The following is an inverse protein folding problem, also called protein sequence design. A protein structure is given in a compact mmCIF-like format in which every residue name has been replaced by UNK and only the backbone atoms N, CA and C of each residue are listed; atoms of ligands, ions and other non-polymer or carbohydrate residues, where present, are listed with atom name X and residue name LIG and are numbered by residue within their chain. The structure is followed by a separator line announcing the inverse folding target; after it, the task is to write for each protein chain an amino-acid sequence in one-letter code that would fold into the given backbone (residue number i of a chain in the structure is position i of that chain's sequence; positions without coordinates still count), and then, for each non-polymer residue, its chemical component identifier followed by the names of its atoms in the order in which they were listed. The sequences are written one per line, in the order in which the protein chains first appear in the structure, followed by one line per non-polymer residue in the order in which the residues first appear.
data_IF_373852738392
#
_entry.id   IF_373852738392
#
_cell.length_a   1.000
_cell.length_b   1.000
_cell.length_c   1.000
_cell.angle_alpha   90.00
_cell.angle_beta   90.00
_cell.angle_gamma   90.00
#
_symmetry.space_group_name_H-M   'P 1'
#
loop_
_entity.id
_entity.type
_entity.pdbx_description
1 polymer ?
#
# COMPACT_ATOMS: atom_id res chain seq x y z
N UNK A 1 28.51 -4.53 13.56
CA UNK A 1 27.42 -4.60 12.40
C UNK A 1 28.13 -5.04 11.16
N UNK A 2 27.59 -5.74 10.94
CA UNK A 2 28.01 -6.62 9.34
C UNK A 2 27.83 -5.79 8.43
N UNK A 3 28.91 -5.56 7.19
CA UNK A 3 28.77 -4.29 5.98
C UNK A 3 27.92 -4.69 5.57
N UNK A 4 27.12 -3.42 4.57
CA UNK A 4 26.01 -3.81 3.79
C UNK A 4 26.55 -3.61 2.72
N UNK A 5 25.67 -5.06 2.19
CA UNK A 5 26.30 -5.09 0.38
C UNK A 5 25.64 -3.97 -0.62
N UNK A 6 26.88 -3.49 -1.02
CA UNK A 6 26.76 -2.30 -1.54
C UNK A 6 25.70 -2.20 -3.23
N UNK A 7 25.26 -3.16 -3.53
CA UNK A 7 24.08 -3.65 -4.19
C UNK A 7 22.87 -2.97 -3.61
N UNK A 8 22.91 -2.57 -2.43
CA UNK A 8 21.69 -1.74 -1.96
C UNK A 8 21.69 -0.49 -1.47
N UNK A 9 23.15 0.12 -1.92
CA UNK A 9 23.45 1.21 -1.44
C UNK A 9 23.19 2.34 -3.01
N UNK A 10 22.29 3.23 -2.24
CA UNK A 10 21.89 4.17 -2.97
C UNK A 10 23.23 5.61 -3.29
N UNK A 11 22.85 5.76 -4.80
CA UNK A 11 24.10 6.92 -4.86
C UNK A 11 23.56 8.33 -4.06
N UNK A 12 24.26 9.31 -3.56
CA UNK A 12 24.01 10.30 -2.40
C UNK A 12 23.36 11.35 -2.88
N UNK A 13 23.03 11.73 -3.89
CA UNK A 13 21.87 12.27 -4.74
C UNK A 13 20.63 11.96 -4.97
N UNK A 14 20.37 10.45 -4.76
CA UNK A 14 19.07 9.41 -4.52
C UNK A 14 19.18 9.16 -3.30
N UNK A 15 19.40 9.56 -2.18
CA UNK A 15 19.14 9.24 -0.51
C UNK A 15 18.19 10.76 -0.16
N UNK A 16 17.42 9.89 0.51
CA UNK A 16 16.18 10.93 1.18
C UNK A 16 17.25 12.23 1.94
N UNK A 17 16.68 13.49 1.22
CA UNK A 17 16.40 14.76 1.97
C UNK A 17 16.47 14.78 3.58
N UNK A 18 16.59 14.69 4.63
CA UNK A 18 15.92 14.57 6.07
C UNK A 18 15.60 15.63 6.09
N UNK A 19 14.34 16.62 5.34
CA UNK A 19 14.19 17.96 6.01
C UNK A 19 13.08 17.59 7.13
N UNK A 20 12.95 17.98 7.98
CA UNK A 20 11.95 18.12 9.13
C UNK A 20 11.10 19.01 8.44
N UNK A 21 10.26 18.92 7.77
CA UNK A 21 8.66 19.93 7.82
C UNK A 21 7.97 19.66 8.85
N UNK A 22 7.36 20.49 9.62
CA UNK A 22 6.79 20.61 10.85
C UNK A 22 5.22 20.36 9.69
N UNK A 23 4.72 19.95 9.79
CA UNK A 23 3.60 18.85 8.59
C UNK A 23 2.33 19.29 9.46
N UNK A 24 1.33 19.57 8.85
CA UNK A 24 -0.10 19.72 9.40
C UNK A 24 -1.13 17.86 9.53
N UNK A 25 0.03 17.19 9.63
CA UNK A 25 -0.36 15.62 9.61
C UNK A 25 -0.78 15.16 8.33
N UNK A 26 -0.74 14.01 7.65
CA UNK A 26 -1.43 13.20 6.75
C UNK A 26 -3.39 13.48 7.01
N UNK A 27 -3.78 13.87 5.84
CA UNK A 27 -4.92 14.36 5.93
C UNK A 27 -5.81 12.77 6.45
N UNK A 28 -7.01 12.63 6.97
CA UNK A 28 -7.49 11.56 8.08
C UNK A 28 -8.92 11.11 7.64
N UNK A 29 -9.37 10.96 6.70
CA UNK A 29 -10.85 10.88 6.03
C UNK A 29 -11.95 9.64 6.99
N UNK A 30 -13.07 10.39 7.33
CA UNK A 30 -13.97 9.40 7.72
C UNK A 30 -14.95 9.21 6.90
N UNK A 31 -14.80 7.68 6.96
CA UNK A 31 -16.06 7.02 5.36
C UNK A 31 -17.47 6.66 6.05
N UNK A 32 -17.59 6.71 7.43
CA UNK A 32 -18.60 6.43 8.29
C UNK A 32 -19.78 6.88 7.67
N UNK A 33 -19.90 8.35 6.97
CA UNK A 33 -21.05 8.74 6.26
C UNK A 33 -21.62 7.42 5.18
N UNK A 34 -20.79 7.19 4.64
CA UNK A 34 -21.07 6.03 3.46
C UNK A 34 -21.94 5.32 4.05
N UNK A 35 -21.43 4.34 4.97
CA UNK A 35 -21.72 3.13 5.28
C UNK A 35 -23.17 3.46 6.08
N UNK A 36 -23.64 4.88 6.58
CA UNK A 36 -24.99 5.03 7.24
C UNK A 36 -26.03 4.84 6.36
N UNK A 37 -26.81 3.56 6.29
CA UNK A 37 -27.75 3.35 5.84
C UNK A 37 -29.03 4.90 6.00
N UNK A 38 -28.97 5.71 6.48
CA UNK A 38 -29.90 6.40 7.31
C UNK A 38 -29.72 7.62 5.63
N UNK A 39 -30.98 8.83 5.73
CA UNK A 39 -30.83 9.57 4.59
C UNK A 39 -29.62 10.81 4.72
N UNK A 40 -28.40 10.31 4.51
CA UNK A 40 -27.49 11.68 4.29
C UNK A 40 -27.83 12.69 3.51
N UNK A 41 -27.52 13.86 4.20
CA UNK A 41 -27.94 15.11 3.48
C UNK A 41 -26.82 14.71 1.95
N UNK A 42 -27.48 15.49 1.29
CA UNK A 42 -26.42 15.89 0.11
C UNK A 42 -25.20 16.77 0.38
N UNK A 43 -25.59 17.84 1.18
CA UNK A 43 -24.21 18.25 1.44
C UNK A 43 -23.96 18.04 2.57
N UNK A 44 -23.62 17.01 3.18
CA UNK A 44 -22.59 15.87 4.01
C UNK A 44 -22.01 15.42 2.85
N UNK A 45 -22.62 14.58 2.13
CA UNK A 45 -21.87 13.98 1.11
C UNK A 45 -20.92 14.66 0.12
N UNK A 46 -21.32 15.73 -0.31
CA UNK A 46 -20.51 16.89 -0.96
C UNK A 46 -19.61 17.02 -0.20
N UNK A 47 -19.74 17.55 1.29
CA UNK A 47 -18.32 17.72 2.27
C UNK A 47 -17.23 16.60 2.29
N UNK A 48 -17.81 15.45 1.90
CA UNK A 48 -16.84 14.34 1.69
C UNK A 48 -16.01 14.25 0.75
N UNK A 49 -17.04 14.37 -0.44
CA UNK A 49 -16.63 14.55 -1.84
C UNK A 49 -15.23 15.32 -1.83
N UNK A 50 -15.75 16.94 -1.28
CA UNK A 50 -14.64 17.93 -0.80
C UNK A 50 -13.40 17.93 -1.05
N UNK A 51 -13.77 17.01 0.99
CA UNK A 51 -12.63 16.53 1.06
C UNK A 51 -11.32 15.56 0.37
N UNK A 52 -12.29 14.81 0.15
CA UNK A 52 -11.42 13.58 -0.56
C UNK A 52 -10.50 14.29 -2.10
N UNK A 53 -11.29 15.13 -2.36
CA UNK A 53 -10.74 15.96 -3.23
C UNK A 53 -9.78 16.83 -3.54
N UNK A 54 -10.02 17.77 -1.91
CA UNK A 54 -8.87 18.53 -1.27
C UNK A 54 -7.54 17.91 -0.98
N UNK A 55 -7.80 16.53 -0.47
CA UNK A 55 -6.85 15.44 -0.15
C UNK A 55 -6.04 15.14 -1.37
N UNK A 56 -6.44 14.57 -2.58
CA UNK A 56 -6.19 14.47 -3.42
C UNK A 56 -5.12 15.16 -4.30
N UNK A 57 -5.82 16.50 -4.40
CA UNK A 57 -4.87 18.02 -4.90
C UNK A 57 -4.15 17.85 -4.08
N UNK A 58 -3.77 18.29 -2.62
CA UNK A 58 -2.94 19.07 -1.99
C UNK A 58 -1.89 18.33 -1.57
N UNK A 59 -2.14 16.68 -1.39
CA UNK A 59 -1.06 15.88 -0.44
C UNK A 59 -1.09 14.37 -1.66
N UNK A 60 -2.17 14.36 -2.70
CA UNK A 60 -2.04 13.35 -3.48
C UNK A 60 -1.48 11.64 -1.99
N UNK A 61 -1.88 11.93 -1.08
CA UNK A 61 -2.38 10.70 -0.56
C UNK A 61 -3.01 10.95 0.68
N UNK A 62 -3.86 10.21 2.05
CA UNK A 62 -4.88 10.49 2.75
C UNK A 62 -4.38 8.98 2.84
N UNK A 63 -5.27 8.79 4.75
CA UNK A 63 -5.34 7.72 5.77
C UNK A 63 -6.70 7.59 5.51
N UNK A 64 -7.82 6.51 4.94
CA UNK A 64 -9.41 6.89 5.48
C UNK A 64 -9.55 5.77 7.14
N UNK A 65 -10.24 5.90 7.73
CA UNK A 65 -11.13 5.00 8.99
C UNK A 65 -12.44 5.30 8.78
N UNK A 66 -13.20 4.08 9.26
CA UNK A 66 -14.50 3.89 9.40
C UNK A 66 -14.84 3.47 8.27
N UNK A 67 -13.99 2.90 7.15
CA UNK A 67 -14.43 2.38 5.37
C UNK A 67 -15.01 1.11 5.57
N UNK A 68 -15.49 0.30 6.98
CA UNK A 68 -16.58 -0.62 6.47
C UNK A 68 -15.69 -1.75 6.68
N UNK A 69 -14.46 -2.08 6.68
CA UNK A 69 -13.77 -3.54 5.90
C UNK A 69 -13.54 -4.17 7.26
N UNK A 70 -14.18 -5.48 7.35
CA UNK A 70 -14.32 -5.93 8.70
C UNK A 70 -12.58 -6.15 9.67
N UNK A 71 -12.32 -5.78 10.37
CA UNK A 71 -10.88 -5.90 11.30
C UNK A 71 -10.17 -7.48 10.97
N UNK A 72 -11.01 -8.71 11.45
CA UNK A 72 -10.31 -9.79 11.25
C UNK A 72 -10.36 -9.79 9.85
N UNK A 73 -10.79 -9.55 8.89
CA UNK A 73 -9.83 -9.54 7.25
C UNK A 73 -9.20 -8.80 7.34
N UNK A 74 -8.71 -7.67 7.84
CA UNK A 74 -6.91 -7.16 7.51
C UNK A 74 -6.47 -8.37 8.56
N UNK A 75 -6.52 -8.48 9.74
CA UNK A 75 -5.75 -9.40 10.27
C UNK A 75 -5.67 -10.40 10.01
N UNK A 76 -6.11 -11.48 9.05
CA UNK A 76 -5.75 -12.45 7.81
C UNK A 76 -5.00 -12.37 7.25
N UNK A 77 -5.01 -11.05 6.36
CA UNK A 77 -4.42 -10.35 5.29
C UNK A 77 -2.59 -10.33 5.92
N UNK A 78 -2.48 -9.71 6.94
CA UNK A 78 -1.49 -9.31 7.79
C UNK A 78 -0.77 -10.36 8.22
N UNK A 79 -1.38 -11.46 8.98
CA UNK A 79 -1.14 -13.11 8.90
C UNK A 79 -0.46 -13.55 8.23
N UNK A 80 -1.29 -13.30 6.89
CA UNK A 80 -0.58 -14.27 5.71
C UNK A 80 0.62 -14.33 5.25
N UNK A 81 0.58 -12.64 4.90
CA UNK A 81 1.88 -12.39 5.04
C UNK A 81 2.98 -12.60 5.44
N UNK A 82 2.82 -12.01 6.94
CA UNK A 82 3.62 -12.92 7.51
C UNK A 82 4.34 -14.33 8.14
N UNK A 83 3.35 -15.16 7.37
CA UNK A 83 3.32 -16.57 7.01
C UNK A 83 4.29 -17.11 5.94
N UNK A 84 3.60 -16.23 5.10
CA UNK A 84 4.58 -16.17 3.55
C UNK A 84 5.99 -15.81 3.45
N UNK A 85 6.01 -14.86 3.82
CA UNK A 85 7.54 -14.33 4.36
C UNK A 85 8.66 -14.96 5.27
N UNK A 86 8.35 -15.27 6.34
CA UNK A 86 8.71 -16.13 7.17
C UNK A 86 9.32 -18.00 6.32
N UNK A 87 8.50 -18.33 5.25
CA UNK A 87 9.06 -18.98 4.75
C UNK A 87 10.52 -18.92 3.98
N UNK A 88 11.37 -20.36 3.90
CA UNK A 88 12.29 -20.23 3.37
C UNK A 88 12.60 -19.52 1.98
N UNK A 89 13.91 -19.03 1.39
CA UNK A 89 13.80 -18.16 0.40
C UNK A 89 13.25 -19.39 -0.76
N UNK A 90 13.81 -20.90 -0.57
CA UNK A 90 13.11 -21.73 -1.60
C UNK A 90 11.97 -22.00 -1.75
N UNK A 91 10.95 -22.06 -0.87
CA UNK A 91 9.68 -22.29 -0.93
C UNK A 91 9.16 -20.77 -1.52
N UNK A 92 9.71 -19.65 -0.93
CA UNK A 92 9.00 -18.76 -1.68
C UNK A 92 9.36 -18.73 -3.44
N UNK A 93 10.54 -19.22 -3.48
CA UNK A 93 10.95 -19.19 -5.11
C UNK A 93 10.06 -19.81 -6.06
N UNK A 94 9.30 -20.89 -5.52
CA UNK A 94 8.37 -21.81 -5.99
C UNK A 94 7.27 -20.98 -6.92
N UNK A 95 6.97 -20.00 -6.51
CA UNK A 95 6.07 -18.81 -7.04
C UNK A 95 6.05 -17.83 -7.65
N UNK A 96 8.26 -17.70 -7.61
CA UNK A 96 8.32 -16.45 -8.64
C UNK A 96 8.07 -16.10 -9.74
N UNK A 97 7.39 -14.82 -10.02
CA UNK A 97 7.20 -13.68 -11.01
C UNK A 97 8.16 -14.65 -11.90
N UNK A 98 8.19 -14.71 -13.39
CA UNK A 98 8.50 -14.58 -14.65
C UNK A 98 8.23 -14.09 -15.78
N UNK A 99 8.62 -14.33 -17.03
CA UNK A 99 8.05 -13.60 -18.43
C UNK A 99 6.82 -13.93 -19.22
N UNK A 100 6.23 -14.83 -17.86
CA UNK A 100 4.95 -15.37 -18.55
C UNK A 100 3.93 -15.22 -17.59
N UNK A 101 4.59 -15.44 -15.92
CA UNK A 101 3.90 -15.10 -14.60
C UNK A 101 4.06 -14.06 -14.49
N UNK A 102 3.90 -12.79 -14.15
CA UNK A 102 3.56 -11.54 -14.28
C UNK A 102 3.78 -11.49 -12.66
N UNK A 103 2.96 -11.97 -11.81
CA UNK A 103 2.64 -12.07 -10.32
C UNK A 103 3.66 -13.17 -9.82
N UNK A 104 3.25 -12.97 -8.26
CA UNK A 104 4.34 -13.52 -7.68
C UNK A 104 5.75 -13.04 -6.89
N UNK A 105 6.40 -13.97 -6.38
CA UNK A 105 7.30 -13.76 -5.36
C UNK A 105 8.50 -13.13 -5.94
N UNK A 106 9.10 -12.04 -5.44
CA UNK A 106 10.11 -11.21 -6.16
C UNK A 106 11.54 -10.21 -5.19
N UNK A 107 12.37 -10.93 -5.38
CA UNK A 107 13.25 -9.95 -4.18
C UNK A 107 14.46 -9.40 -4.67
N UNK A 108 14.68 -9.10 -6.40
CA UNK A 108 15.63 -7.98 -7.12
C UNK A 108 14.89 -7.40 -7.83
N UNK A 109 13.93 -6.51 -7.21
CA UNK A 109 13.46 -5.31 -7.55
C UNK A 109 14.58 -3.88 -7.56
N UNK A 110 14.74 -3.07 -8.61
CA UNK A 110 15.34 -1.91 -9.02
C UNK A 110 14.93 -0.82 -8.80
N UNK A 111 15.38 0.29 -7.43
CA UNK A 111 15.02 2.35 -7.98
C UNK A 111 16.07 2.55 -8.25
N UNK A 112 15.95 3.17 -9.01
CA UNK A 112 17.33 4.20 -9.74
C UNK A 112 18.45 3.36 -9.91
N UNK A 113 18.07 1.88 -10.98
CA UNK A 113 19.50 0.65 -10.52
C UNK A 113 20.22 0.44 -9.76
N UNK A 114 19.47 0.75 -8.52
CA UNK A 114 19.82 -0.04 -7.21
C UNK A 114 18.96 -0.91 -6.98
N UNK A 115 19.36 -2.05 -6.30
CA UNK A 115 18.25 -3.18 -5.66
C UNK A 115 17.73 -2.48 -4.30
N UNK A 116 16.42 -2.48 -4.42
CA UNK A 116 15.78 -2.59 -2.91
C UNK A 116 15.99 -3.60 -2.02
N UNK A 117 15.98 -2.88 -0.75
CA UNK A 117 16.31 -3.49 0.26
C UNK A 117 14.47 -4.01 0.54
N UNK A 118 14.13 -4.91 -0.19
CA UNK A 118 12.86 -5.71 0.52
C UNK A 118 12.75 -6.48 -0.58
N UNK A 119 11.36 -7.48 -0.45
CA UNK A 119 11.06 -8.62 -0.79
C UNK A 119 8.97 -8.03 -1.14
N UNK A 120 9.05 -8.72 -2.12
CA UNK A 120 7.16 -8.45 -2.61
C UNK A 120 7.24 -9.79 -3.09
N UNK A 121 5.90 -9.86 -2.72
CA UNK A 121 4.88 -11.05 -3.73
C UNK A 121 3.64 -9.79 -4.15
N UNK A 122 3.47 -10.41 -5.15
CA UNK A 122 2.50 -9.70 -6.61
C UNK A 122 1.31 -10.25 -6.72
N UNK A 123 0.29 -10.16 -6.84
CA UNK A 123 -0.70 -10.76 -7.22
C UNK A 123 -2.16 -10.22 -7.78
N UNK A 124 -3.07 -10.74 -8.50
CA UNK A 124 -4.52 -10.08 -9.00
C UNK A 124 -5.55 -11.03 -8.96
N UNK A 125 -7.00 -10.27 -8.60
CA UNK A 125 -7.80 -10.94 -8.69
C UNK A 125 -8.52 -11.49 -9.97
N UNK A 126 -8.46 -12.60 -9.92
CA UNK A 126 -9.01 -13.40 -11.38
C UNK A 126 -10.39 -12.87 -12.31
N UNK A 127 -10.92 -12.28 -11.91
CA UNK A 127 -12.25 -11.95 -12.12
C UNK A 127 -12.66 -9.82 -11.76
N UNK A 128 -13.40 -9.45 -12.44
CA UNK A 128 -13.32 -7.99 -11.69
C UNK A 128 -14.46 -7.86 -10.63
N UNK A 129 -14.14 -6.85 -10.45
CA UNK A 129 -14.67 -6.28 -9.76
C UNK A 129 -16.45 -6.23 -9.43
N UNK A 130 -17.17 -6.67 -9.24
CA UNK A 130 -18.61 -6.28 -10.20
C UNK A 130 -18.95 -4.97 -8.88
N UNK A 131 -18.73 -4.12 -9.76
CA UNK A 131 -19.43 -2.60 -8.81
C UNK A 131 -21.09 -3.32 -8.69
N UNK A 132 -21.70 -3.07 -7.74
CA UNK A 132 -23.26 -3.42 -7.43
C UNK A 132 -23.57 -2.13 -7.72
N UNK A 133 -24.24 -1.84 -9.17
CA UNK A 133 -25.35 -0.22 -9.34
C UNK A 133 -26.26 -0.40 -8.51
#
# INVERSE_FOLDING_TARGET
MGEVDPAFIQEPEHRPRISYIEGKGVPLIDLSLILSSNNVSAIEFEGLVKEVGDACKEWGFFQVINHGVPLGKREKIDDASRKFFAQSLEEKRKVRRNEKEVFGYHDTEHTKNVRDWKEVFDFAIQEPTILLS
#
